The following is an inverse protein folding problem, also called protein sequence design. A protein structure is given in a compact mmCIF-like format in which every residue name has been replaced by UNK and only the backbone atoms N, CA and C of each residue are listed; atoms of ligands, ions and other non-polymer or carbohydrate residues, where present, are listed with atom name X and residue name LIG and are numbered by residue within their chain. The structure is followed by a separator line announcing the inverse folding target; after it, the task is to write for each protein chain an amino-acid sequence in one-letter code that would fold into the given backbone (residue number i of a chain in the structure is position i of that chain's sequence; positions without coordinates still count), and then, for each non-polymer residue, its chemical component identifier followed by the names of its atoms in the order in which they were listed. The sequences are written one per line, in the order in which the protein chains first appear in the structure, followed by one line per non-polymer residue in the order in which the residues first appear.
data_IF_276977672526
#
_entry.id   IF_276977672526
#
_cell.length_a   1.000
_cell.length_b   1.000
_cell.length_c   1.000
_cell.angle_alpha   90.00
_cell.angle_beta   90.00
_cell.angle_gamma   90.00
#
_symmetry.space_group_name_H-M   'P 1'
#
loop_
_entity.id
_entity.type
_entity.pdbx_description
1 polymer ?
#
# COMPACT_ATOMS: atom_id res chain seq x y z
N UNK A 1 -39.57 12.52 -42.60
CA UNK A 1 -39.33 13.00 -41.25
C UNK A 1 -38.21 12.18 -40.41
N UNK A 2 -37.18 12.89 -41.20
CA UNK A 2 -35.89 11.68 -40.24
C UNK A 2 -35.44 12.59 -39.34
N UNK A 3 -35.43 11.62 -37.62
CA UNK A 3 -34.80 11.86 -36.74
C UNK A 3 -33.59 11.87 -36.46
N UNK A 4 -32.97 13.24 -36.76
CA UNK A 4 -31.39 12.97 -35.99
C UNK A 4 -31.32 12.39 -34.96
N UNK A 5 -30.60 11.70 -35.06
CA UNK A 5 -29.62 10.98 -33.65
C UNK A 5 -28.78 11.96 -33.15
N UNK A 6 -28.84 12.69 -32.33
CA UNK A 6 -28.16 13.92 -31.53
C UNK A 6 -27.28 12.70 -31.25
N UNK A 7 -25.65 12.34 -31.53
CA UNK A 7 -24.54 11.95 -30.87
C UNK A 7 -24.30 12.62 -29.39
N UNK A 8 -25.01 11.63 -28.57
CA UNK A 8 -24.36 12.29 -26.91
C UNK A 8 -22.71 12.41 -26.91
N UNK A 9 -22.34 13.62 -26.55
CA UNK A 9 -20.79 13.07 -26.19
C UNK A 9 -20.14 12.34 -25.56
N UNK A 10 -19.65 11.52 -26.49
CA UNK A 10 -19.23 10.38 -25.46
C UNK A 10 -17.99 11.33 -24.93
N UNK A 11 -18.08 11.01 -23.73
CA UNK A 11 -16.52 12.08 -22.81
C UNK A 11 -15.61 11.00 -22.79
N UNK A 12 -14.48 10.60 -23.70
CA UNK A 12 -13.66 10.18 -23.47
C UNK A 12 -12.48 10.70 -22.86
N UNK A 13 -11.94 10.28 -21.57
CA UNK A 13 -10.84 10.87 -20.65
C UNK A 13 -9.62 9.79 -21.70
N UNK A 14 -9.05 10.67 -22.28
CA UNK A 14 -7.24 10.20 -22.76
C UNK A 14 -6.79 9.94 -21.65
N UNK A 15 -5.96 8.73 -21.61
CA UNK A 15 -5.22 7.93 -21.25
C UNK A 15 -4.11 8.41 -21.03
N UNK A 16 -3.25 9.26 -21.81
CA UNK A 16 -2.30 10.20 -21.78
C UNK A 16 -2.27 11.16 -20.79
N UNK A 17 -3.34 11.59 -20.70
CA UNK A 17 -3.47 12.84 -19.97
C UNK A 17 -4.00 12.41 -18.61
N UNK A 18 -4.70 11.53 -18.03
CA UNK A 18 -4.47 10.51 -17.15
C UNK A 18 -2.85 9.96 -16.51
N UNK A 19 -2.18 9.72 -17.46
CA UNK A 19 -0.82 9.51 -17.21
C UNK A 19 0.03 10.81 -16.80
N UNK A 20 0.03 12.35 -17.02
CA UNK A 20 0.39 13.47 -16.74
C UNK A 20 -0.48 13.40 -15.65
N UNK A 21 -1.75 13.52 -15.17
CA UNK A 21 -2.89 13.77 -13.89
C UNK A 21 -1.57 12.72 -12.88
N UNK A 22 -1.17 11.64 -13.19
CA UNK A 22 -0.86 10.74 -12.02
C UNK A 22 0.88 11.04 -12.10
N UNK A 23 1.42 11.35 -12.86
CA UNK A 23 2.34 11.83 -12.71
C UNK A 23 2.78 13.07 -11.99
N UNK A 24 2.01 14.29 -11.86
CA UNK A 24 1.86 15.19 -11.27
C UNK A 24 2.08 15.31 -10.04
N UNK A 25 0.52 14.13 -9.82
CA UNK A 25 0.75 14.04 -8.10
C UNK A 25 1.72 12.64 -7.45
N UNK A 26 2.35 11.85 -8.16
CA UNK A 26 3.38 11.38 -7.73
C UNK A 26 4.87 12.36 -7.13
N UNK A 27 5.05 13.70 -8.24
CA UNK A 27 6.12 14.78 -7.88
C UNK A 27 5.72 15.86 -7.30
N UNK A 28 4.65 15.61 -7.00
CA UNK A 28 4.37 17.21 -6.62
C UNK A 28 4.15 18.48 -7.35
N UNK A 29 4.90 18.19 -8.27
CA UNK A 29 5.03 19.82 -9.21
C UNK A 29 5.07 19.03 -11.04
N UNK A 30 4.50 19.99 -11.61
CA UNK A 30 4.44 20.00 -13.13
C UNK A 30 5.54 19.87 -13.30
N UNK A 31 6.29 20.62 -13.04
CA UNK A 31 7.88 20.93 -13.51
C UNK A 31 9.13 19.73 -13.34
N UNK A 32 8.04 18.91 -12.27
CA UNK A 32 8.86 17.49 -12.30
C UNK A 32 8.74 16.23 -12.50
N UNK A 33 7.25 16.43 -12.70
CA UNK A 33 6.42 15.39 -13.78
C UNK A 33 6.73 15.96 -14.96
N UNK A 34 7.06 16.65 -15.74
CA UNK A 34 7.83 17.12 -16.88
C UNK A 34 8.61 16.33 -17.39
N UNK A 35 9.67 16.69 -16.78
CA UNK A 35 11.39 15.76 -16.42
C UNK A 35 11.10 14.56 -16.46
N UNK A 36 10.36 13.85 -15.96
CA UNK A 36 10.13 12.35 -15.53
C UNK A 36 9.19 11.87 -16.98
N UNK A 37 8.56 12.54 -17.58
CA UNK A 37 8.25 12.43 -18.21
C UNK A 37 8.63 12.48 -19.83
N UNK A 38 10.08 13.33 -19.78
CA UNK A 38 10.35 13.98 -21.00
C UNK A 38 9.63 14.76 -21.90
N UNK A 39 8.56 15.78 -21.59
CA UNK A 39 7.82 16.68 -21.82
C UNK A 39 8.34 18.27 -21.00
N UNK A 40 7.75 18.94 -22.42
CA UNK A 40 7.95 20.52 -21.64
C UNK A 40 6.76 20.73 -20.29
N UNK A 41 7.39 21.33 -19.79
CA UNK A 41 6.47 22.28 -18.56
C UNK A 41 5.27 22.98 -18.60
N UNK A 42 5.03 23.31 -20.07
CA UNK A 42 4.00 23.77 -21.15
C UNK A 42 3.34 23.04 -21.50
N UNK A 43 4.09 21.76 -22.12
CA UNK A 43 3.09 20.57 -22.54
C UNK A 43 2.08 20.22 -21.00
N UNK A 44 2.76 19.65 -20.43
CA UNK A 44 1.81 18.92 -19.05
C UNK A 44 0.76 19.86 -18.74
N UNK A 45 0.74 21.29 -18.27
CA UNK A 45 0.13 22.14 -17.82
C UNK A 45 -1.10 22.12 -18.76
N UNK A 46 -0.93 22.18 -19.93
CA UNK A 46 -1.74 22.40 -21.19
C UNK A 46 -2.72 21.12 -21.21
N UNK A 47 -2.11 19.75 -21.27
CA UNK A 47 -2.89 18.60 -21.36
C UNK A 47 -3.66 18.45 -19.57
N UNK A 48 -3.09 18.78 -18.57
CA UNK A 48 -4.06 18.81 -16.99
C UNK A 48 -4.69 20.11 -17.37
N UNK A 49 -4.97 21.06 -18.26
CA UNK A 49 -6.24 22.39 -18.29
C UNK A 49 -6.84 21.39 -19.35
N UNK A 50 -6.54 20.74 -19.79
CA UNK A 50 -7.40 19.58 -21.13
C UNK A 50 -8.43 19.00 -20.40
N UNK A 51 -7.32 18.18 -19.67
CA UNK A 51 -8.20 17.13 -18.99
C UNK A 51 -9.59 18.02 -17.66
N UNK A 52 -8.91 18.35 -17.38
CA UNK A 52 -9.87 19.62 -16.48
C UNK A 52 -11.13 19.86 -17.19
N UNK A 53 -11.24 20.25 -18.28
CA UNK A 53 -12.00 20.69 -19.34
C UNK A 53 -12.90 19.74 -19.85
N UNK A 54 -12.30 18.29 -20.01
CA UNK A 54 -12.63 16.97 -19.89
C UNK A 54 -13.89 16.60 -19.17
N UNK A 55 -13.19 16.77 -17.62
CA UNK A 55 -13.82 16.09 -16.94
C UNK A 55 -15.08 17.23 -16.05
N UNK A 56 -14.85 18.61 -16.38
CA UNK A 56 -16.13 19.31 -16.19
C UNK A 56 -15.62 19.76 -14.78
N UNK A 57 -14.56 19.59 -14.14
CA UNK A 57 -14.17 20.05 -13.03
C UNK A 57 -12.17 20.68 -12.75
N UNK A 58 -12.07 20.92 -11.51
CA UNK A 58 -10.75 21.39 -11.28
C UNK A 58 -10.11 19.93 -10.51
N UNK A 59 -9.20 19.36 -11.51
CA UNK A 59 -8.72 18.07 -11.12
C UNK A 59 -7.50 18.57 -9.32
N UNK A 60 -6.80 19.55 -10.18
CA UNK A 60 -5.82 20.37 -8.96
C UNK A 60 -5.96 21.41 -8.46
N UNK A 61 -5.59 21.95 -6.97
CA UNK A 61 -5.65 22.92 -6.37
C UNK A 61 -4.45 23.67 -6.66
N UNK A 62 -4.21 25.10 -6.66
CA UNK A 62 -2.84 25.40 -7.71
C UNK A 62 -2.95 26.76 -6.55
N UNK A 63 -3.52 26.57 -4.92
CA UNK A 63 -3.32 27.39 -3.81
C UNK A 63 -2.50 26.86 -3.34
N UNK A 64 -1.33 27.71 -3.32
CA UNK A 64 0.17 27.46 -2.57
C UNK A 64 1.11 27.20 -2.87
N UNK A 65 2.50 26.94 -2.80
CA UNK A 65 3.88 26.71 -3.25
C UNK A 65 3.77 24.91 -4.18
N UNK A 66 3.04 24.37 -3.52
CA UNK A 66 2.64 22.56 -3.39
C UNK A 66 1.22 22.79 -4.39
N UNK A 67 1.22 21.71 -5.24
CA UNK A 67 0.17 21.35 -6.19
C UNK A 67 -0.31 20.11 -5.20
N UNK A 68 -1.73 20.49 -5.31
CA UNK A 68 -2.49 19.33 -4.06
C UNK A 68 -3.82 18.86 -5.37
N UNK A 69 -3.93 17.60 -4.83
CA UNK A 69 -5.15 17.37 -5.91
C UNK A 69 -6.43 17.67 -4.93
N UNK A 70 -7.59 18.11 -5.88
CA UNK A 70 -8.98 18.21 -5.45
C UNK A 70 -9.63 17.08 -4.81
N UNK A 71 -10.72 16.91 -4.30
CA UNK A 71 -11.65 15.57 -3.77
C UNK A 71 -11.53 14.96 -5.35
N UNK A 72 -12.40 15.67 -6.54
CA UNK A 72 -12.16 15.54 -7.77
C UNK A 72 -11.32 14.83 -8.25
N UNK A 73 -10.13 15.20 -8.20
CA UNK A 73 -8.74 14.79 -8.74
C UNK A 73 -8.01 13.95 -7.83
N UNK A 74 -8.47 13.15 -7.17
CA UNK A 74 -7.74 12.36 -5.69
C UNK A 74 -8.62 11.17 -6.54
N UNK A 75 -10.21 10.93 -6.81
CA UNK A 75 -11.15 10.09 -7.37
C UNK A 75 -10.39 9.39 -8.77
N UNK A 76 -10.59 10.73 -9.46
CA UNK A 76 -9.88 10.43 -10.84
C UNK A 76 -8.37 9.66 -10.93
N UNK A 77 -7.39 9.79 -9.85
CA UNK A 77 -6.28 9.32 -9.95
C UNK A 77 -6.31 7.74 -9.58
N UNK A 78 -7.57 7.71 -8.76
CA UNK A 78 -7.68 6.03 -8.09
C UNK A 78 -8.09 5.04 -9.71
N UNK A 79 -9.02 6.09 -10.21
CA UNK A 79 -9.28 5.25 -11.48
C UNK A 79 -8.86 5.02 -12.49
N UNK A 80 -7.81 6.71 -12.50
CA UNK A 80 -6.78 5.97 -13.88
C UNK A 80 -5.89 5.30 -13.31
N UNK A 81 -5.21 4.87 -12.07
CA UNK A 81 -4.53 4.06 -11.70
C UNK A 81 -5.48 2.71 -12.58
N UNK A 82 -6.30 2.31 -12.29
CA UNK A 82 -7.10 0.78 -12.41
C UNK A 82 -6.70 0.78 -14.11
N UNK A 83 -7.56 2.07 -14.83
CA UNK A 83 -7.41 1.47 -16.14
C UNK A 83 -6.25 1.75 -17.11
N UNK A 84 -5.05 2.15 -16.44
CA UNK A 84 -3.46 2.39 -16.86
C UNK A 84 -2.79 0.85 -16.09
N UNK A 85 -3.41 -0.05 -15.39
CA UNK A 85 -3.17 -1.41 -14.97
C UNK A 85 -3.99 -2.50 -16.14
N UNK A 86 -4.53 -2.33 -16.33
CA UNK A 86 -5.99 -2.99 -17.61
C UNK A 86 -4.77 -2.48 -18.86
N UNK A 87 -4.44 -1.41 -19.10
CA UNK A 87 -3.97 -1.07 -20.33
C UNK A 87 -2.89 -1.76 -20.57
N UNK A 88 -1.62 -1.74 -19.91
CA UNK A 88 -0.57 -2.50 -19.68
C UNK A 88 -0.90 -4.12 -19.53
N UNK A 89 -1.71 -4.37 -19.30
CA UNK A 89 -2.36 -6.11 -19.28
C UNK A 89 -2.58 -6.44 -20.44
N UNK A 90 -3.39 -5.49 -21.09
CA UNK A 90 -4.04 -5.81 -22.47
C UNK A 90 -2.54 -5.46 -23.54
N UNK A 91 -1.62 -4.21 -23.38
CA UNK A 91 -0.39 -4.29 -24.02
C UNK A 91 0.50 -5.79 -23.65
N UNK A 92 0.77 -6.00 -22.56
CA UNK A 92 1.40 -7.47 -21.97
C UNK A 92 0.43 -8.89 -23.00
N UNK A 93 -0.46 -8.71 -23.07
CA UNK A 93 -0.98 -9.42 -23.90
C UNK A 93 -0.77 -9.93 -24.88
N UNK A 94 -1.27 -8.65 -25.84
CA UNK A 94 -0.44 -8.13 -27.23
C UNK A 94 0.64 -8.78 -27.38
N UNK A 95 1.61 -8.23 -26.92
CA UNK A 95 3.12 -8.43 -26.92
C UNK A 95 3.68 -10.16 -26.41
N UNK A 96 2.76 -10.63 -25.60
CA UNK A 96 2.79 -12.35 -24.98
C UNK A 96 2.04 -13.01 -26.40
N UNK A 97 1.74 -12.41 -27.53
CA UNK A 97 0.62 -13.23 -28.68
C UNK A 97 2.05 -13.87 -29.46
N UNK A 98 3.28 -13.48 -28.96
CA UNK A 98 4.03 -14.80 -29.60
C UNK A 98 4.88 -15.86 -28.51
N UNK A 99 4.61 -15.17 -27.52
CA UNK A 99 5.21 -16.27 -26.46
C UNK A 99 4.40 -16.06 -25.07
N UNK A 100 4.59 -17.37 -24.53
CA UNK A 100 3.93 -17.70 -22.89
C UNK A 100 4.91 -16.28 -21.80
N UNK A 101 3.72 -15.96 -20.93
CA UNK A 101 4.69 -15.19 -20.12
C UNK A 101 5.07 -16.63 -18.96
N UNK A 102 5.93 -16.71 -18.96
CA UNK A 102 7.23 -17.64 -18.44
C UNK A 102 8.33 -17.00 -17.28
N UNK A 103 9.00 -17.88 -16.73
CA UNK A 103 10.02 -17.99 -16.14
C UNK A 103 9.84 -17.41 -14.60
N UNK A 104 10.70 -17.43 -13.74
CA UNK A 104 10.80 -17.26 -12.43
C UNK A 104 10.43 -16.23 -11.73
N UNK A 105 9.30 -15.88 -11.04
CA UNK A 105 9.21 -14.61 -9.85
C UNK A 105 9.51 -14.94 -8.62
N UNK A 106 10.45 -14.33 -8.04
CA UNK A 106 11.13 -14.26 -6.57
C UNK A 106 10.18 -13.24 -6.02
N UNK A 107 9.22 -13.93 -5.29
CA UNK A 107 8.53 -12.29 -4.01
C UNK A 107 8.72 -13.07 -2.72
N UNK A 108 9.34 -11.36 -2.19
CA UNK A 108 9.72 -11.54 -0.43
C UNK A 108 8.25 -10.84 0.26
N UNK A 109 7.54 -11.49 1.00
CA UNK A 109 7.02 -11.63 1.70
C UNK A 109 7.08 -11.31 3.27
N UNK A 110 6.48 -10.59 4.00
CA UNK A 110 6.40 -10.20 5.67
C UNK A 110 6.15 -11.87 6.20
N UNK A 111 6.85 -12.37 7.07
CA UNK A 111 6.76 -13.80 7.75
C UNK A 111 5.59 -13.54 8.73
N UNK A 112 4.57 -14.01 8.14
CA UNK A 112 3.04 -13.95 8.75
C UNK A 112 2.34 -12.95 8.52
N UNK A 113 2.30 -11.86 7.93
CA UNK A 113 1.17 -10.68 7.87
C UNK A 113 0.78 -10.61 6.70
N UNK A 114 1.45 -11.34 5.32
CA UNK A 114 0.49 -10.80 4.52
C UNK A 114 -0.25 -11.87 3.57
N UNK A 115 -1.03 -13.06 4.05
CA UNK A 115 -1.07 -13.97 3.40
C UNK A 115 -2.43 -14.32 2.75
N UNK A 116 -3.44 -13.35 3.02
CA UNK A 116 -4.45 -13.21 2.16
C UNK A 116 -4.45 -12.06 0.94
N UNK A 117 -3.63 -11.06 1.15
CA UNK A 117 -3.42 -10.55 -0.31
C UNK A 117 -2.88 -11.26 -1.10
N UNK A 118 -1.68 -11.57 -0.66
CA UNK A 118 -0.97 -12.19 -1.44
C UNK A 118 -0.88 -13.33 -2.21
N UNK A 119 -2.04 -14.56 -1.33
CA UNK A 119 -2.34 -15.66 -1.83
C UNK A 119 -3.75 -15.94 -3.00
N UNK A 120 -4.66 -14.53 -2.89
CA UNK A 120 -5.48 -14.48 -3.82
C UNK A 120 -4.61 -13.54 -5.11
N UNK A 121 -4.26 -12.44 -5.15
CA UNK A 121 -3.23 -12.11 -6.02
C UNK A 121 -1.92 -13.14 -6.57
N UNK A 122 -1.30 -14.12 -5.77
CA UNK A 122 -0.30 -15.20 -6.72
C UNK A 122 -1.83 -16.15 -7.13
N UNK A 123 -2.68 -16.47 -6.75
CA UNK A 123 -3.70 -17.48 -7.37
C UNK A 123 -3.90 -16.79 -8.61
N UNK A 124 -4.53 -15.69 -8.65
CA UNK A 124 -4.73 -14.96 -10.21
C UNK A 124 -3.78 -14.82 -10.75
N UNK A 125 -2.46 -14.50 -10.76
CA UNK A 125 -1.38 -14.81 -11.69
C UNK A 125 -1.19 -16.03 -11.64
N UNK A 126 -1.18 -17.32 -11.16
CA UNK A 126 -0.69 -18.22 -11.87
C UNK A 126 -1.87 -18.78 -12.52
N UNK A 127 -3.22 -18.48 -11.91
CA UNK A 127 -4.45 -18.94 -13.00
C UNK A 127 -3.85 -18.18 -14.64
N UNK A 128 -3.75 -17.13 -14.74
CA UNK A 128 -3.45 -16.47 -15.50
C UNK A 128 -2.29 -16.44 -16.27
N UNK A 129 -1.30 -16.81 -16.17
CA UNK A 129 0.05 -17.13 -16.76
C UNK A 129 0.78 -18.29 -15.89
N UNK A 130 0.23 -19.79 -16.47
CA UNK A 130 0.63 -20.92 -15.66
C UNK A 130 1.76 -21.22 -15.98
N UNK A 131 2.85 -20.78 -17.00
CA UNK A 131 4.12 -21.30 -17.28
C UNK A 131 5.09 -20.52 -16.31
N UNK A 132 4.85 -19.45 -15.19
CA UNK A 132 5.17 -19.12 -14.11
C UNK A 132 5.44 -19.76 -13.32
N UNK A 133 6.22 -19.74 -12.93
CA UNK A 133 7.25 -20.62 -11.60
C UNK A 133 7.08 -19.11 -10.84
N UNK A 134 6.33 -19.53 -9.52
CA UNK A 134 6.69 -18.18 -8.45
C UNK A 134 7.64 -19.19 -7.16
N UNK A 135 8.15 -18.28 -6.76
CA UNK A 135 9.43 -18.61 -5.49
C UNK A 135 8.74 -17.41 -4.29
N UNK A 136 8.34 -17.73 -3.60
CA UNK A 136 8.11 -16.90 -2.20
C UNK A 136 9.26 -17.37 -1.05
N UNK A 137 9.69 -16.04 -0.57
CA UNK A 137 10.63 -16.16 0.35
C UNK A 137 10.13 -14.91 1.53
N UNK A 138 10.40 -15.61 2.73
CA UNK A 138 10.05 -14.85 3.76
C UNK A 138 11.22 -13.59 4.24
N UNK A 139 10.69 -12.39 4.39
CA UNK A 139 11.74 -11.21 4.28
C UNK A 139 10.98 -10.12 5.50
N UNK A 140 12.13 -9.36 6.06
CA UNK A 140 11.41 -8.22 6.80
C UNK A 140 11.49 -7.07 6.35
N UNK A 141 11.06 -6.35 6.64
CA UNK A 141 10.80 -4.69 6.23
C UNK A 141 11.81 -4.16 5.84
N UNK A 142 12.77 -4.45 6.08
CA UNK A 142 13.93 -4.04 6.19
C UNK A 142 15.08 -4.55 4.78
N UNK A 143 15.06 -6.23 4.87
CA UNK A 143 15.57 -7.07 3.73
C UNK A 143 15.02 -6.98 2.84
N UNK A 144 13.37 -6.87 2.82
CA UNK A 144 13.03 -6.85 0.99
C UNK A 144 13.11 -5.76 0.23
N UNK A 145 13.37 -4.86 0.14
CA UNK A 145 13.98 -3.35 -0.18
C UNK A 145 15.38 -3.51 -0.96
N UNK A 146 16.44 -4.11 0.11
CA UNK A 146 17.50 -4.72 0.01
C UNK A 146 17.93 -5.57 -0.77
N UNK A 147 17.18 -6.56 -0.61
CA UNK A 147 16.70 -7.96 -1.66
C UNK A 147 16.52 -7.77 -3.10
N UNK A 148 15.27 -6.97 -2.87
CA UNK A 148 14.83 -6.13 -4.67
C UNK A 148 16.18 -5.71 -5.16
N UNK A 149 16.79 -4.77 -4.53
CA UNK A 149 17.94 -4.06 -5.09
C UNK A 149 19.02 -4.79 -5.40
N UNK A 150 19.22 -5.58 -5.09
CA UNK A 150 20.73 -6.31 -5.21
C UNK A 150 20.08 -7.71 -5.87
N UNK A 151 19.12 -7.93 -6.77
CA UNK A 151 18.02 -8.74 -7.89
C UNK A 151 18.14 -9.96 -6.90
N UNK A 152 18.11 -10.52 -5.76
CA UNK A 152 17.56 -11.49 -5.24
C UNK A 152 16.07 -11.74 -4.92
N UNK A 153 15.41 -10.76 -5.19
CA UNK A 153 14.02 -10.43 -5.77
C UNK A 153 13.26 -9.58 -6.34
N UNK A 154 12.60 -10.41 -7.04
CA UNK A 154 11.90 -9.34 -8.22
C UNK A 154 11.05 -8.26 -7.83
N UNK A 155 9.79 -8.78 -6.50
CA UNK A 155 9.20 -8.33 -5.83
C UNK A 155 9.17 -8.23 -3.81
N UNK A 156 9.15 -7.27 -3.64
CA UNK A 156 9.24 -7.67 -2.53
C UNK A 156 7.50 -7.20 -1.43
N UNK A 157 7.08 -7.26 -0.83
CA UNK A 157 5.77 -6.68 0.17
C UNK A 157 6.65 -6.04 1.31
N UNK A 158 6.02 -5.25 2.15
CA UNK A 158 6.91 -4.64 3.33
C UNK A 158 5.34 -3.64 3.95
N UNK A 159 5.73 -3.62 5.24
CA UNK A 159 4.91 -2.75 5.95
C UNK A 159 5.77 -1.64 5.82
N UNK A 160 4.71 -0.12 5.87
CA UNK A 160 5.28 1.06 6.62
C UNK A 160 4.88 1.60 7.56
N UNK A 161 5.34 2.43 8.27
CA UNK A 161 4.62 3.00 9.22
C UNK A 161 4.60 4.47 9.25
N UNK A 162 3.55 5.43 9.55
CA UNK A 162 3.49 6.79 9.67
C UNK A 162 3.76 7.49 7.80
N UNK A 163 4.01 8.49 7.55
CA UNK A 163 4.13 8.99 6.09
C UNK A 163 5.15 8.16 5.39
N UNK A 164 4.13 7.25 4.85
CA UNK A 164 4.68 6.30 3.75
C UNK A 164 6.06 6.45 2.81
N UNK A 165 5.84 8.09 2.70
CA UNK A 165 6.55 8.30 1.45
C UNK A 165 7.96 8.99 1.93
N UNK A 166 8.54 9.15 2.80
CA UNK A 166 9.78 9.19 3.17
C UNK A 166 10.63 8.24 3.37
N UNK A 167 10.47 6.98 2.83
CA UNK A 167 11.39 5.97 2.57
C UNK A 167 11.60 5.63 1.25
N UNK A 168 11.11 5.96 -0.03
CA UNK A 168 11.41 5.71 -1.17
C UNK A 168 13.28 5.59 -1.38
N UNK A 169 13.74 4.30 -1.97
CA UNK A 169 15.22 4.45 -2.13
C UNK A 169 15.07 4.91 -3.48
N UNK A 170 16.46 5.40 -3.73
CA UNK A 170 16.54 5.23 -4.92
C UNK A 170 17.16 3.99 -6.14
N UNK A 171 16.15 4.31 -6.97
CA UNK A 171 16.38 3.05 -7.81
C UNK A 171 15.11 2.03 -7.71
N UNK A 172 14.32 2.07 -6.54
CA UNK A 172 13.42 1.54 -5.93
C UNK A 172 12.05 2.00 -6.43
N UNK A 173 10.97 1.16 -7.05
CA UNK A 173 9.28 2.26 -7.19
C UNK A 173 8.75 1.29 -6.01
N UNK A 174 7.59 1.91 -5.36
CA UNK A 174 6.97 1.71 -3.99
C UNK A 174 5.71 1.98 -4.90
N UNK A 175 4.35 1.38 -4.11
CA UNK A 175 3.33 1.42 -5.03
C UNK A 175 2.44 1.06 -3.21
N UNK A 176 1.19 1.86 -2.59
CA UNK A 176 0.89 1.42 -1.65
C UNK A 176 0.03 0.79 -1.51
N UNK A 177 -0.28 -0.62 -1.38
CA UNK A 177 -1.42 -1.42 -1.61
C UNK A 177 -2.72 -1.22 -0.81
N UNK A 178 -2.24 -0.77 0.54
CA UNK A 178 -3.52 -0.79 1.39
C UNK A 178 -2.80 0.47 2.60
N UNK A 179 -3.85 0.83 3.55
CA UNK A 179 -3.35 1.01 4.95
C UNK A 179 -4.46 -0.06 5.81
N UNK A 180 -3.79 -0.31 7.37
CA UNK A 180 -4.67 -0.72 8.40
C UNK A 180 -3.95 -0.34 9.54
N UNK A 181 -5.19 0.61 10.35
CA UNK A 181 -5.11 1.09 11.59
C UNK A 181 -4.45 0.12 12.58
N UNK A 182 -3.67 0.45 13.45
CA UNK A 182 -3.14 -0.19 14.79
C UNK A 182 -3.90 -0.23 15.73
N UNK A 183 -4.23 -0.95 16.25
CA UNK A 183 -4.97 -0.95 17.66
C UNK A 183 -4.11 -1.23 18.87
N UNK A 184 -4.62 -1.07 19.92
CA UNK A 184 -4.05 -1.33 21.34
C UNK A 184 -4.85 -2.78 21.49
N UNK A 185 -4.15 -4.01 21.67
CA UNK A 185 -4.70 -5.12 22.29
C UNK A 185 -4.59 -5.32 23.89
N UNK A 186 -5.63 -5.64 24.27
CA UNK A 186 -6.04 -5.95 25.43
C UNK A 186 -6.36 -7.12 25.98
N UNK A 187 -6.26 -7.64 27.46
CA UNK A 187 -7.50 -8.98 27.63
C UNK A 187 -8.52 -8.66 27.43
N UNK A 188 -9.95 -9.57 27.59
CA UNK A 188 -10.95 -8.56 28.05
C UNK A 188 -11.46 -8.04 29.38
N UNK A 189 -10.84 -8.35 30.02
CA UNK A 189 -10.84 -8.24 31.62
C UNK A 189 -10.55 -7.03 31.83
N UNK A 190 -9.45 -6.51 30.80
CA UNK A 190 -8.34 -5.91 31.35
C UNK A 190 -9.32 -4.61 31.96
N UNK A 191 -9.11 -3.26 32.62
CA UNK A 191 -9.48 -2.34 32.56
C UNK A 191 -10.13 -1.37 31.91
N UNK A 192 -8.93 -1.44 30.83
CA UNK A 192 -9.15 -0.73 29.39
C UNK A 192 -10.32 -0.97 28.20
N UNK A 193 -10.62 -2.73 28.48
CA UNK A 193 -11.90 -3.33 27.65
C UNK A 193 -13.12 -2.71 27.61
N UNK A 194 -13.34 -1.72 28.35
CA UNK A 194 -14.87 -0.99 28.41
C UNK A 194 -14.47 0.63 27.36
N UNK A 195 -13.09 1.10 27.06
CA UNK A 195 -13.46 2.37 26.85
C UNK A 195 -13.03 2.17 25.29
N UNK A 196 -13.54 3.84 24.63
CA UNK A 196 -13.40 3.78 23.30
C UNK A 196 -11.92 3.98 22.50
N UNK A 197 -11.26 4.57 23.38
CA UNK A 197 -9.96 4.85 22.95
C UNK A 197 -9.16 4.60 24.34
N UNK A 198 -7.60 5.01 23.71
CA UNK A 198 -6.58 4.56 24.69
C UNK A 198 -5.45 5.96 24.11
N UNK A 199 -5.10 6.58 25.36
CA UNK A 199 -3.83 7.73 25.16
C UNK A 199 -3.00 6.68 25.48
N UNK A 200 -1.75 6.65 24.81
CA UNK A 200 -0.31 5.96 25.36
C UNK A 200 -0.05 6.20 26.45
N UNK A 201 -0.03 7.31 27.29
CA UNK A 201 0.59 7.93 28.70
C UNK A 201 -0.35 6.73 29.31
N UNK A 202 -1.46 6.49 29.22
CA UNK A 202 -2.18 5.31 30.47
C UNK A 202 -1.52 4.40 30.63
N UNK A 203 -0.78 3.93 29.42
CA UNK A 203 0.30 2.71 29.36
C UNK A 203 1.33 2.43 30.01
N UNK A 204 1.71 3.54 30.64
CA UNK A 204 3.20 3.93 31.10
C UNK A 204 3.47 2.06 32.50
N UNK A 205 1.93 1.66 33.03
CA UNK A 205 2.29 0.61 34.30
C UNK A 205 2.20 -0.65 33.05
N UNK A 206 1.40 -0.92 32.47
CA UNK A 206 1.09 -2.05 31.72
C UNK A 206 2.44 -3.14 31.61
N UNK A 207 2.56 -4.15 31.66
CA UNK A 207 2.99 -4.89 30.72
C UNK A 207 2.93 -5.11 29.69
N UNK A 208 4.05 -5.58 28.67
CA UNK A 208 4.05 -5.57 27.22
C UNK A 208 4.67 -6.58 26.96
N UNK A 209 3.91 -7.08 25.75
CA UNK A 209 4.04 -8.66 24.91
C UNK A 209 4.55 -7.19 23.54
N UNK A 210 6.21 -7.18 23.48
CA UNK A 210 6.60 -6.90 22.35
C UNK A 210 7.52 -7.64 21.04
N UNK A 211 7.55 -7.35 19.94
CA UNK A 211 7.92 -7.83 18.89
C UNK A 211 9.58 -7.07 18.34
N UNK A 212 10.66 -7.03 18.96
CA UNK A 212 11.39 -5.88 19.38
C UNK A 212 12.28 -5.77 18.02
N UNK A 213 12.75 -7.12 17.20
CA UNK A 213 13.36 -7.51 15.93
C UNK A 213 12.33 -6.81 14.93
N UNK A 214 10.86 -6.52 15.01
CA UNK A 214 9.99 -5.93 14.19
C UNK A 214 10.36 -4.22 13.41
N UNK A 215 9.92 -4.08 12.27
CA UNK A 215 9.59 -2.75 12.12
C UNK A 215 8.48 -2.12 13.14
N UNK A 216 6.88 -2.94 13.39
CA UNK A 216 6.23 -2.74 14.43
C UNK A 216 6.84 -2.63 15.64
N UNK A 217 7.65 -3.48 16.10
CA UNK A 217 8.35 -2.96 17.65
C UNK A 217 8.76 -2.32 17.86
N UNK A 218 9.87 -1.86 17.27
CA UNK A 218 10.78 -0.44 17.19
C UNK A 218 9.28 0.53 17.31
N UNK A 219 8.49 0.77 16.06
CA UNK A 219 7.80 2.09 16.42
C UNK A 219 7.11 1.66 17.97
N UNK A 220 6.39 0.36 18.58
CA UNK A 220 6.06 0.39 19.16
C UNK A 220 6.98 1.47 20.73
N UNK A 221 7.81 0.27 21.11
CA UNK A 221 9.09 1.39 21.70
C UNK A 221 9.28 2.96 21.94
N UNK A 222 9.33 3.37 20.12
CA UNK A 222 9.29 4.72 20.08
C UNK A 222 7.99 5.44 20.60
N UNK A 223 7.00 5.22 20.45
CA UNK A 223 5.61 5.52 20.68
C UNK A 223 5.47 5.83 22.18
N UNK A 224 6.01 4.24 22.87
CA UNK A 224 6.11 4.19 24.23
C UNK A 224 6.91 5.92 25.04
N UNK A 225 8.73 5.86 24.54
CA UNK A 225 9.34 6.96 24.63
C UNK A 225 8.73 8.55 24.38
N UNK A 226 7.99 8.46 23.37
CA UNK A 226 7.34 10.07 23.18
C UNK A 226 6.06 10.05 23.96
N UNK A 227 5.83 8.49 24.91
CA UNK A 227 4.25 8.80 25.37
C UNK A 227 5.22 9.83 27.03
N UNK A 228 6.41 9.35 26.96
CA UNK A 228 7.32 10.11 28.49
C UNK A 228 7.49 8.24 29.43
N UNK A 229 7.81 7.07 28.54
CA UNK A 229 7.65 5.72 29.71
C UNK A 229 8.81 4.90 28.87
N UNK A 230 9.69 3.99 29.35
CA UNK A 230 9.83 3.03 28.91
C UNK A 230 8.89 1.60 28.78
N UNK A 231 9.13 0.99 28.21
CA UNK A 231 7.64 -0.35 27.99
C UNK A 231 8.53 -1.53 29.40
N UNK A 232 7.79 -1.79 30.43
CA UNK A 232 7.90 -2.97 30.89
C UNK A 232 7.60 -4.21 30.13
N UNK A 233 8.25 -4.67 29.66
CA UNK A 233 8.41 -6.24 28.77
C UNK A 233 8.43 -7.20 29.34
N UNK A 234 7.19 -7.89 29.38
CA UNK A 234 6.42 -8.87 30.48
C UNK A 234 6.98 -10.38 29.47
N UNK A 235 7.11 -10.26 28.01
CA UNK A 235 7.51 -11.43 26.68
C UNK A 235 8.09 -10.50 25.41
N UNK A 236 9.11 -10.97 24.82
CA UNK A 236 9.30 -11.12 23.34
C UNK A 236 9.40 -12.21 22.69
N UNK A 237 8.79 -11.77 21.68
CA UNK A 237 8.33 -12.82 20.60
C UNK A 237 8.54 -12.49 19.37
N UNK A 238 8.56 -13.38 18.25
CA UNK A 238 9.01 -12.70 16.64
C UNK A 238 7.62 -12.56 15.94
N UNK A 239 6.47 -12.58 15.99
CA UNK A 239 5.63 -11.68 15.24
C UNK A 239 4.19 -11.58 16.12
N UNK A 240 3.36 -10.58 15.41
CA UNK A 240 2.23 -10.60 16.46
C UNK A 240 1.37 -10.97 16.29
N UNK A 241 0.94 -12.05 15.65
CA UNK A 241 0.21 -12.88 16.02
C UNK A 241 0.24 -13.65 17.18
N UNK A 242 1.51 -14.30 17.59
CA UNK A 242 1.71 -14.81 19.11
C UNK A 242 2.01 -13.66 20.18
N UNK A 243 2.36 -12.33 19.58
CA UNK A 243 2.00 -11.28 20.58
C UNK A 243 0.49 -11.38 21.13
N UNK A 244 -0.09 -10.96 20.15
CA UNK A 244 -1.85 -11.07 20.77
C UNK A 244 -2.40 -12.56 21.12
N UNK A 245 -2.03 -13.66 21.01
CA UNK A 245 -2.38 -14.83 21.36
C UNK A 245 -1.59 -14.52 22.87
N UNK A 246 -0.94 -14.22 23.32
CA UNK A 246 -0.28 -13.74 24.70
C UNK A 246 -1.02 -13.08 25.50
N UNK A 247 -1.86 -11.96 25.14
CA UNK A 247 -2.28 -11.48 25.77
C UNK A 247 -3.60 -11.58 25.81
N UNK A 248 -4.54 -12.20 24.77
CA UNK A 248 -5.60 -12.69 25.13
C UNK A 248 -5.71 -14.00 26.16
N UNK A 249 -4.35 -14.10 26.60
CA UNK A 249 -4.58 -15.12 28.46
C UNK A 249 -3.76 -14.29 29.11
N UNK A 250 -4.02 -13.02 29.46
CA UNK A 250 -3.44 -12.29 30.07
C UNK A 250 -2.04 -11.72 30.41
N UNK A 251 -1.02 -11.92 29.39
CA UNK A 251 0.42 -11.60 29.74
C UNK A 251 0.15 -9.95 29.79
N UNK A 252 -0.43 -9.14 29.27
CA UNK A 252 -0.50 -7.47 29.07
C UNK A 252 -0.92 -7.33 27.84
N UNK A 253 -0.36 -6.67 27.35
CA UNK A 253 -1.02 -5.67 26.28
C UNK A 253 0.24 -5.45 25.23
N UNK A 254 -0.03 -4.90 23.76
CA UNK A 254 0.76 -4.59 22.96
C UNK A 254 -0.49 -4.04 22.06
N UNK A 255 0.53 -3.36 20.20
CA UNK A 255 -0.50 -2.78 19.33
C UNK A 255 0.21 -3.78 17.89
N UNK A 256 -1.13 -4.07 17.28
CA UNK A 256 -1.34 -4.56 16.62
C UNK A 256 -2.50 -4.26 15.26
N UNK A 257 -1.89 -3.96 13.86
CA UNK A 257 -2.54 -4.10 12.84
C UNK A 257 -4.05 -4.63 12.94
N UNK A 258 -5.27 -3.39 12.91
CA UNK A 258 -6.72 -4.35 13.15
C UNK A 258 -7.17 -5.25 12.38
N UNK A 259 -6.89 -6.14 11.33
CA UNK A 259 -6.75 -6.71 10.07
C UNK A 259 -5.87 -8.04 10.19
N UNK A 260 -5.25 -7.75 11.60
CA UNK A 260 -3.70 -9.07 12.21
C UNK A 260 -5.09 -9.90 12.60
N UNK A 261 -5.69 -11.32 12.72
CA UNK A 261 -5.97 -12.51 13.10
C UNK A 261 -5.98 -12.19 14.74
N UNK A 262 -7.22 -12.72 15.11
CA UNK A 262 -6.79 -12.77 16.15
C UNK A 262 -6.36 -14.36 16.65
N UNK A 263 -5.10 -14.70 17.48
CA UNK A 263 -4.87 -16.15 17.63
C UNK A 263 -5.47 -16.83 18.60
N UNK A 264 -5.28 -17.25 19.07
CA UNK A 264 -5.91 -18.39 20.47
C UNK A 264 -6.34 -17.64 21.32
N UNK A 265 -6.98 -17.12 21.56
CA UNK A 265 -7.79 -16.25 22.33
C UNK A 265 -8.47 -14.74 22.24
N UNK A 266 -9.98 -14.26 23.18
CA UNK A 266 -9.92 -12.87 22.97
C UNK A 266 -9.45 -12.08 23.20
N UNK A 267 -9.30 -10.90 22.61
CA UNK A 267 -8.46 -9.63 22.67
C UNK A 267 -9.32 -8.48 22.60
N UNK A 268 -9.93 -7.42 23.33
CA UNK A 268 -10.12 -6.75 22.80
C UNK A 268 -9.17 -5.23 22.44
N UNK A 269 -9.78 -4.62 21.04
CA UNK A 269 -8.77 -3.87 20.25
C UNK A 269 -9.44 -2.21 20.15
N UNK A 270 -8.76 -1.44 20.71
CA UNK A 270 -8.79 -0.02 21.32
C UNK A 270 -7.89 0.93 19.99
N UNK A 271 -8.93 1.96 19.69
CA UNK A 271 -8.31 2.62 18.86
C UNK A 271 -6.58 3.35 19.98
N UNK A 272 -5.67 4.10 19.29
CA UNK A 272 -5.14 4.79 20.14
C UNK A 272 -5.03 5.98 19.90
N UNK A 273 -4.68 6.77 20.54
CA UNK A 273 -5.12 8.62 20.49
C UNK A 273 -3.48 8.64 20.69
N UNK A 274 -3.45 10.36 20.17
CA UNK A 274 -2.43 11.39 20.37
C UNK A 274 -1.03 11.10 19.74
N UNK A 275 -1.00 9.51 18.59
CA UNK A 275 0.16 8.89 17.95
C UNK A 275 -0.66 8.96 16.69
N UNK A 276 0.38 8.93 14.94
CA UNK A 276 0.15 8.43 13.95
C UNK A 276 0.11 6.88 14.39
N UNK A 277 -1.19 5.88 13.88
CA UNK A 277 -1.17 4.89 14.05
C UNK A 277 -1.57 4.03 12.50
N UNK A 278 -1.26 4.23 11.63
CA UNK A 278 -1.68 3.47 9.98
C UNK A 278 -0.11 2.70 10.15
N UNK A 279 -0.62 1.94 9.56
CA UNK A 279 0.32 0.99 8.47
C UNK A 279 0.02 0.39 7.63
N UNK A 280 0.67 1.04 6.50
CA UNK A 280 0.64 0.68 5.47
C UNK A 280 1.40 0.01 4.52
N UNK A 281 0.39 -1.28 3.72
CA UNK A 281 1.18 -2.30 3.15
C UNK A 281 1.64 -1.93 1.48
N UNK A 282 2.93 -1.64 1.25
CA UNK A 282 3.60 -1.49 0.64
C UNK A 282 4.27 -2.47 -0.78
N UNK A 283 4.15 -2.41 -1.90
CA UNK A 283 4.74 -3.12 -3.31
C UNK A 283 6.05 -2.74 -3.33
N UNK A 284 6.76 -3.08 -3.83
CA UNK A 284 8.24 -2.92 -3.98
C UNK A 284 8.95 -3.70 -5.37
N UNK A 285 9.22 -3.28 -6.49
CA UNK A 285 10.00 -3.51 -7.51
C UNK A 285 11.02 -2.52 -7.69
N UNK A 286 12.34 -3.15 -8.53
CA UNK A 286 13.19 -2.08 -9.01
C UNK A 286 12.51 -1.15 -10.01
N UNK A 287 13.07 -0.14 -10.09
CA UNK A 287 12.57 1.24 -10.85
C UNK A 287 12.98 0.87 -12.29
N UNK A 288 12.11 0.86 -13.41
CA UNK A 288 12.68 0.29 -14.83
C UNK A 288 12.08 -1.02 -15.40
N UNK A 289 12.39 -1.97 -13.84
CA UNK A 289 12.32 -3.57 -14.44
C UNK A 289 10.71 -3.77 -14.56
N UNK A 290 9.45 -2.93 -13.99
CA UNK A 290 8.31 -3.40 -14.06
C UNK A 290 7.33 -3.07 -15.27
N UNK A 291 8.72 -2.74 -16.22
CA UNK A 291 8.37 -3.02 -18.04
C UNK A 291 8.36 -4.26 -18.64
N UNK A 292 8.84 -5.41 -17.40
CA UNK A 292 8.85 -6.65 -17.84
C UNK A 292 7.76 -7.59 -17.99
N UNK A 293 7.04 -7.90 -19.33
CA UNK A 293 5.45 -8.44 -19.08
C UNK A 293 5.58 -9.43 -17.97
N UNK A 294 6.10 -10.18 -17.61
CA UNK A 294 6.01 -10.79 -16.50
C UNK A 294 5.86 -10.41 -14.70
N UNK A 295 7.08 -9.09 -14.82
CA UNK A 295 6.52 -8.23 -13.76
C UNK A 295 5.68 -7.10 -13.70
N UNK A 296 5.43 -6.95 -14.73
CA UNK A 296 4.14 -5.97 -15.05
C UNK A 296 2.94 -6.45 -14.66
N UNK A 297 2.71 -8.11 -15.21
CA UNK A 297 1.83 -9.09 -14.95
C UNK A 297 1.43 -9.11 -13.27
N UNK A 298 2.47 -9.36 -12.93
CA UNK A 298 2.41 -9.92 -11.20
C UNK A 298 2.09 -8.51 -10.50
N UNK A 299 2.68 -7.05 -10.83
CA UNK A 299 2.35 -6.29 -9.96
C UNK A 299 0.80 -5.56 -10.22
N UNK A 300 0.07 -6.12 -11.36
CA UNK A 300 -1.04 -5.51 -12.03
C UNK A 300 -1.96 -6.61 -10.94
N UNK A 301 -1.81 -7.84 -11.38
CA UNK A 301 -3.03 -8.82 -10.19
C UNK A 301 -2.45 -8.60 -8.85
N UNK A 302 -1.69 -7.89 -8.29
CA UNK A 302 -1.36 -7.40 -6.58
C UNK A 302 -2.46 -6.45 -6.51
N UNK A 303 -1.70 -5.56 -7.69
CA UNK A 303 -3.00 -3.91 -6.90
C UNK A 303 -4.51 -4.79 -7.43
N UNK A 304 -4.78 -5.20 -8.25
CA UNK A 304 -6.14 -5.17 -8.62
C UNK A 304 -6.67 -5.90 -7.43
N UNK A 305 -6.25 -7.03 -6.52
CA UNK A 305 -6.79 -7.98 -5.78
C UNK A 305 -6.70 -6.91 -4.43
N UNK A 306 -5.86 -6.02 -4.31
CA UNK A 306 -5.90 -4.78 -3.55
C UNK A 306 -6.53 -4.30 -3.01
N UNK A 307 -7.12 -3.65 -4.53
CA UNK A 307 -8.38 -2.61 -4.76
C UNK A 307 -9.65 -3.17 -4.72
N UNK A 308 -10.11 -4.24 -4.71
CA UNK A 308 -10.89 -5.03 -4.53
C UNK A 308 -11.37 -5.78 -2.91
N UNK A 309 -10.30 -5.68 -2.28
CA UNK A 309 -10.15 -5.77 -0.81
C UNK A 309 -10.96 -4.43 -0.11
N UNK A 310 -9.89 -3.38 -0.95
CA UNK A 310 -10.50 -2.40 -0.03
C UNK A 310 -11.73 -1.97 -0.73
N UNK A 311 -11.85 -1.93 -1.46
CA UNK A 311 -13.69 -2.07 -1.56
C UNK A 311 -14.70 -2.92 -0.79
N UNK A 312 -14.21 -3.90 -0.61
CA UNK A 312 -15.20 -4.79 -0.28
C UNK A 312 -15.23 -5.17 1.21
N UNK A 313 -13.94 -3.38 2.03
CA UNK A 313 -14.11 -3.56 3.59
C UNK A 313 -14.65 -2.25 3.85
N UNK A 314 -15.67 -1.74 3.03
CA UNK A 314 -16.53 -0.54 3.34
C UNK A 314 -18.05 -0.34 3.92
#
# INVERSE_FOLDING_TARGET
MTGSVNGSDVYVLDVRKLIMLQAVMAEGSIAAAARRLQYTRSAVSQQITALEAEAGTSLIDRTGNRIALTPAGRALVEHAERILVELRSAEAALAGAGSPISGLLRVGIPFREGPHIMSRALGEVRGRFPDMEIRLAATSDEEGPDAVHRDQLDLAIVSRYGHARETARPGLREWVLGHDPLRLCVPPDHPLAGASDCAMSRLAGEPWVMCPDTSLGRLMRSMCVAAGFQPRVAATVQDVGTAISLVGIGWGVTIAPELTPSGNGPVVRLPITGVDTIRYTVLIARDGEHLSPRLAAAISAVRSVSAELRAGSR
#
